data_IF_526683263520
#
_entry.id   IF_526683263520
#
_cell.length_a   1.000
_cell.length_b   1.000
_cell.length_c   1.000
_cell.angle_alpha   90.00
_cell.angle_beta   90.00
_cell.angle_gamma   90.00
#
_symmetry.space_group_name_H-M   'P 1'
#
loop_
_entity.id
_entity.type
_entity.pdbx_description
1 polymer ?
#
# COMPACT_ATOMS: atom_id res chain seq x y z
N UNK A 1 -0.03 -69.55 14.67
CA UNK A 1 -0.56 -69.91 13.20
C UNK A 1 0.95 -70.76 12.34
N UNK A 2 0.39 -72.31 12.95
CA UNK A 2 1.84 -73.32 12.38
C UNK A 2 1.82 -73.25 11.29
N UNK A 3 2.80 -72.72 9.94
CA UNK A 3 2.74 -72.95 8.94
C UNK A 3 3.54 -74.08 8.46
N UNK A 4 3.04 -75.81 8.34
CA UNK A 4 3.22 -76.27 7.50
C UNK A 4 3.94 -76.51 6.54
N UNK A 5 5.19 -76.31 6.11
CA UNK A 5 5.82 -76.27 4.80
C UNK A 5 5.84 -77.75 4.21
N UNK A 6 4.52 -78.05 3.58
CA UNK A 6 4.91 -79.29 3.01
C UNK A 6 5.59 -79.22 1.34
N UNK A 7 6.99 -80.21 1.63
CA UNK A 7 7.85 -80.14 0.67
C UNK A 7 7.52 -81.42 -0.23
N UNK A 8 7.26 -80.79 -1.63
CA UNK A 8 6.98 -82.18 -2.64
C UNK A 8 7.96 -82.71 -2.90
N UNK A 9 7.74 -84.29 -2.51
CA UNK A 9 9.27 -85.07 -3.34
C UNK A 9 9.97 -85.08 -4.45
N UNK A 10 10.59 -84.78 -4.96
CA UNK A 10 11.55 -84.51 -6.27
C UNK A 10 11.91 -85.86 -6.58
N UNK A 11 10.58 -85.96 -7.69
CA UNK A 11 10.69 -87.63 -8.57
C UNK A 11 11.55 -87.37 -9.63
N UNK A 12 11.93 -85.90 -9.97
CA UNK A 12 13.11 -85.50 -11.40
C UNK A 12 13.71 -84.52 -10.87
N UNK A 13 14.61 -85.25 -10.80
CA UNK A 13 16.09 -83.94 -10.72
C UNK A 13 15.82 -82.55 -11.70
N UNK A 14 15.75 -83.44 -13.00
CA UNK A 14 16.01 -82.62 -14.50
C UNK A 14 15.43 -81.46 -14.32
N UNK A 15 14.12 -81.73 -14.37
CA UNK A 15 12.58 -81.34 -14.26
C UNK A 15 12.65 -79.96 -13.15
N UNK A 16 13.24 -80.23 -11.54
CA UNK A 16 13.28 -79.18 -10.53
C UNK A 16 14.19 -78.56 -10.87
N UNK A 17 15.78 -78.95 -11.66
CA UNK A 17 16.55 -78.25 -12.05
C UNK A 17 16.14 -76.89 -12.84
N UNK A 18 15.39 -78.08 -13.91
CA UNK A 18 14.99 -76.99 -15.14
C UNK A 18 13.87 -75.88 -15.03
N UNK A 19 13.21 -76.24 -13.75
CA UNK A 19 11.92 -75.30 -13.41
C UNK A 19 12.66 -74.08 -12.35
N UNK A 20 13.64 -74.94 -11.72
CA UNK A 20 14.49 -73.94 -10.72
C UNK A 20 15.56 -72.63 -11.47
N UNK A 21 15.71 -73.01 -12.81
CA UNK A 21 16.72 -72.62 -13.42
C UNK A 21 15.82 -71.50 -14.45
N UNK A 22 14.77 -71.68 -14.62
CA UNK A 22 13.64 -70.62 -15.29
C UNK A 22 13.08 -69.79 -14.33
N UNK A 23 12.83 -70.07 -12.89
CA UNK A 23 12.26 -69.22 -11.57
C UNK A 23 13.71 -68.74 -11.52
N UNK A 24 15.17 -68.82 -11.31
CA UNK A 24 16.20 -68.03 -11.36
C UNK A 24 16.13 -66.95 -12.40
N UNK A 25 16.10 -67.29 -13.53
CA UNK A 25 16.04 -66.91 -14.65
C UNK A 25 14.73 -65.18 -14.52
N UNK A 26 13.63 -65.73 -14.52
CA UNK A 26 12.39 -64.83 -13.90
C UNK A 26 12.89 -64.06 -12.69
N UNK A 27 13.67 -64.31 -12.21
CA UNK A 27 13.97 -63.85 -10.80
C UNK A 27 15.24 -62.55 -11.16
N UNK A 28 16.21 -63.06 -11.80
CA UNK A 28 17.76 -62.40 -12.58
C UNK A 28 16.82 -61.17 -13.45
N UNK A 29 15.74 -61.44 -14.11
CA UNK A 29 15.68 -61.02 -15.46
C UNK A 29 14.69 -59.95 -15.38
N UNK A 30 14.14 -59.36 -14.35
CA UNK A 30 13.08 -58.70 -13.96
C UNK A 30 13.35 -57.24 -12.89
N UNK A 31 14.75 -57.34 -12.95
CA UNK A 31 14.96 -55.70 -12.25
C UNK A 31 14.10 -54.53 -12.80
N UNK A 32 13.38 -54.06 -11.72
CA UNK A 32 12.33 -52.78 -12.36
C UNK A 32 13.07 -51.38 -12.10
N UNK A 33 13.98 -51.54 -13.30
CA UNK A 33 15.05 -50.36 -13.44
C UNK A 33 15.06 -50.17 -14.83
N UNK A 34 14.06 -49.67 -15.39
CA UNK A 34 14.03 -48.88 -16.43
C UNK A 34 12.98 -47.83 -16.67
N UNK A 35 12.92 -47.29 -16.03
CA UNK A 35 13.12 -45.49 -16.71
C UNK A 35 13.79 -45.42 -18.03
N UNK A 36 13.71 -45.62 -19.41
CA UNK A 36 14.62 -45.90 -20.20
C UNK A 36 15.15 -45.00 -20.32
N UNK A 37 16.90 -45.57 -20.76
CA UNK A 37 17.74 -44.35 -20.03
C UNK A 37 17.72 -43.07 -21.48
N UNK A 38 16.90 -43.23 -22.58
CA UNK A 38 16.57 -42.68 -22.75
C UNK A 38 15.80 -41.23 -22.33
N UNK A 39 14.42 -41.56 -21.47
CA UNK A 39 13.74 -40.93 -20.63
C UNK A 39 14.69 -40.43 -19.65
N UNK A 40 15.67 -40.60 -18.99
CA UNK A 40 16.23 -40.33 -18.07
C UNK A 40 17.29 -39.10 -18.56
N UNK A 41 17.76 -39.31 -19.63
CA UNK A 41 17.98 -38.63 -20.88
C UNK A 41 17.50 -37.23 -20.67
N UNK A 42 16.13 -37.37 -21.37
CA UNK A 42 15.37 -36.06 -21.55
C UNK A 42 14.71 -35.58 -20.74
N UNK A 43 14.71 -36.37 -19.88
CA UNK A 43 14.22 -35.36 -18.62
C UNK A 43 15.61 -34.61 -17.89
N UNK A 44 16.91 -35.43 -17.90
CA UNK A 44 17.78 -34.57 -17.58
C UNK A 44 17.95 -33.23 -18.06
N UNK A 45 17.80 -33.29 -19.71
CA UNK A 45 18.09 -32.31 -20.44
C UNK A 45 17.31 -31.21 -20.26
N UNK A 46 15.52 -31.80 -19.87
CA UNK A 46 14.87 -30.70 -19.62
C UNK A 46 15.02 -29.77 -18.46
N UNK A 47 15.04 -30.54 -17.15
CA UNK A 47 15.63 -30.09 -15.97
C UNK A 47 16.81 -29.13 -16.24
N UNK A 48 18.21 -28.95 -17.18
CA UNK A 48 18.83 -28.34 -17.23
C UNK A 48 18.49 -26.87 -18.42
N UNK A 49 17.72 -27.41 -18.96
CA UNK A 49 16.83 -26.06 -19.63
C UNK A 49 16.40 -25.57 -18.93
N UNK A 50 15.13 -25.66 -17.53
CA UNK A 50 14.61 -25.08 -16.83
C UNK A 50 15.20 -24.34 -15.74
N UNK A 51 16.51 -25.12 -15.37
CA UNK A 51 17.32 -24.44 -14.27
C UNK A 51 17.85 -23.58 -15.07
N UNK A 52 18.38 -23.28 -16.48
CA UNK A 52 19.15 -21.96 -17.34
C UNK A 52 18.08 -21.22 -17.45
N UNK A 53 16.43 -21.49 -17.80
CA UNK A 53 15.77 -20.20 -17.92
C UNK A 53 15.04 -19.71 -16.52
N UNK A 54 15.12 -20.68 -15.10
CA UNK A 54 15.42 -19.48 -14.05
C UNK A 54 16.70 -19.29 -13.84
N UNK A 55 17.64 -18.95 -13.72
CA UNK A 55 18.88 -18.39 -13.73
C UNK A 55 18.23 -17.16 -14.39
N UNK A 56 18.08 -17.09 -15.55
CA UNK A 56 17.57 -15.88 -16.18
C UNK A 56 16.58 -15.13 -15.82
N UNK A 57 15.61 -16.03 -15.70
CA UNK A 57 14.48 -15.12 -15.00
C UNK A 57 14.77 -14.51 -13.74
N UNK A 58 15.79 -15.39 -13.36
CA UNK A 58 16.06 -14.91 -11.76
C UNK A 58 16.96 -13.18 -11.82
N UNK A 59 18.25 -13.53 -12.67
CA UNK A 59 18.67 -12.19 -13.43
C UNK A 59 17.85 -11.14 -13.56
N UNK A 60 16.63 -11.16 -14.50
CA UNK A 60 15.63 -10.19 -15.04
C UNK A 60 15.07 -9.91 -13.60
N UNK A 61 14.53 -10.40 -13.07
CA UNK A 61 14.31 -9.95 -11.78
C UNK A 61 15.01 -9.11 -10.91
N UNK A 62 15.97 -9.75 -10.94
CA UNK A 62 16.76 -8.25 -10.00
C UNK A 62 17.07 -7.18 -10.65
N UNK A 63 17.34 -7.18 -12.19
CA UNK A 63 17.62 -6.02 -12.62
C UNK A 63 15.92 -5.26 -12.48
N UNK A 64 15.19 -5.66 -12.99
CA UNK A 64 13.99 -4.97 -12.52
C UNK A 64 13.55 -3.99 -10.95
N UNK A 65 14.35 -4.87 -9.94
CA UNK A 65 13.97 -4.50 -8.75
C UNK A 65 15.45 -3.65 -8.46
N UNK A 66 16.39 -3.54 -9.15
CA UNK A 66 17.67 -2.32 -9.28
C UNK A 66 17.03 -0.84 -9.77
N UNK A 67 15.80 -1.42 -10.61
CA UNK A 67 15.32 0.03 -11.36
C UNK A 67 14.11 0.66 -10.19
N UNK A 68 13.32 -0.48 -9.66
CA UNK A 68 12.53 -0.04 -8.59
C UNK A 68 13.21 0.94 -7.76
N UNK A 69 14.28 0.15 -7.15
CA UNK A 69 14.85 0.52 -5.83
C UNK A 69 15.62 2.07 -6.02
N UNK A 70 16.17 2.30 -7.37
CA UNK A 70 16.67 3.43 -7.90
C UNK A 70 15.36 4.74 -8.23
N UNK A 71 13.84 4.35 -8.64
CA UNK A 71 12.93 4.93 -8.68
C UNK A 71 12.27 5.52 -6.90
N UNK A 72 12.77 4.21 -6.31
CA UNK A 72 12.36 4.33 -4.65
C UNK A 72 13.01 5.27 -4.05
N UNK A 73 14.30 5.29 -4.45
CA UNK A 73 15.93 6.09 -4.01
C UNK A 73 15.22 8.01 -4.59
N UNK A 74 14.56 7.86 -6.01
CA UNK A 74 13.84 9.65 -6.28
C UNK A 74 12.95 9.86 -5.85
N UNK A 75 11.66 8.94 -5.15
CA UNK A 75 10.81 9.09 -4.75
C UNK A 75 11.22 10.00 -3.11
N UNK A 76 12.36 9.05 -2.82
CA UNK A 76 12.38 9.67 -1.47
C UNK A 76 13.04 10.84 -0.95
N UNK A 77 14.15 11.10 -2.05
CA UNK A 77 14.66 12.53 -2.61
C UNK A 77 13.31 13.83 -2.47
N UNK A 78 12.69 13.27 -3.16
CA UNK A 78 11.43 14.26 -3.64
C UNK A 78 10.84 14.50 -2.62
N UNK A 79 10.20 13.48 -1.56
CA UNK A 79 9.62 13.56 -0.64
C UNK A 79 10.08 14.77 0.70
N UNK A 80 12.30 13.87 0.54
CA UNK A 80 12.60 15.32 1.77
C UNK A 80 12.89 16.25 0.75
N UNK A 81 12.42 16.92 -0.27
CA UNK A 81 12.85 17.90 -0.77
C UNK A 81 11.53 19.04 -0.35
N UNK A 82 10.22 18.10 -0.55
CA UNK A 82 8.66 18.27 -0.56
C UNK A 82 8.86 19.04 0.80
N UNK A 83 8.95 17.86 1.63
CA UNK A 83 9.16 18.00 3.50
C UNK A 83 9.79 18.67 3.76
N UNK A 84 10.69 19.57 3.08
CA UNK A 84 11.75 20.75 3.66
C UNK A 84 10.66 21.76 2.94
N UNK A 85 10.98 22.10 1.80
CA UNK A 85 9.77 23.35 1.26
C UNK A 85 8.40 23.61 2.28
N UNK A 86 7.36 22.08 2.39
CA UNK A 86 6.51 22.30 3.57
C UNK A 86 6.54 22.19 5.40
N UNK A 87 8.58 22.39 5.63
CA UNK A 87 8.60 22.58 6.96
C UNK A 87 8.57 24.61 6.27
N UNK A 88 8.69 25.40 5.89
CA UNK A 88 8.32 26.27 5.64
C UNK A 88 7.12 26.64 5.72
N UNK A 89 5.97 25.92 5.66
CA UNK A 89 4.74 26.50 5.10
C UNK A 89 4.01 25.25 6.14
N UNK A 90 4.21 25.25 7.82
CA UNK A 90 3.06 25.28 8.61
C UNK A 90 2.05 23.41 8.36
N UNK A 91 2.81 22.04 8.36
CA UNK A 91 2.06 21.27 8.58
C UNK A 91 1.80 21.13 10.13
N UNK A 92 0.89 21.73 10.27
CA UNK A 92 -0.47 21.63 11.40
C UNK A 92 -1.12 20.13 11.55
N UNK A 93 -0.57 18.92 12.42
CA UNK A 93 -1.08 17.56 12.24
C UNK A 93 -1.95 17.96 13.64
N UNK A 94 -2.87 18.47 13.24
CA UNK A 94 -4.34 18.56 14.12
C UNK A 94 -5.24 19.96 13.97
N UNK A 95 -4.52 20.82 13.37
CA UNK A 95 -5.88 22.22 13.40
C UNK A 95 -7.00 21.93 12.51
N UNK A 96 -7.78 22.14 12.74
CA UNK A 96 -8.74 22.59 12.14
C UNK A 96 -8.44 23.10 10.69
N UNK A 97 -9.27 22.66 9.47
CA UNK A 97 -8.85 23.69 8.43
C UNK A 97 -9.88 25.00 8.49
N UNK A 98 -9.29 26.19 8.46
CA UNK A 98 -10.03 27.63 8.52
C UNK A 98 -11.32 27.98 7.68
N UNK A 99 -12.06 26.67 6.08
CA UNK A 99 -12.63 26.88 5.27
C UNK A 99 -13.58 25.80 6.07
N UNK A 100 -13.01 24.97 6.84
CA UNK A 100 -14.08 23.79 7.80
C UNK A 100 -14.76 24.85 8.33
N UNK A 101 -14.02 25.68 9.51
CA UNK A 101 -14.55 26.36 10.33
C UNK A 101 -15.72 27.36 10.08
N UNK A 102 -15.51 28.07 8.63
CA UNK A 102 -15.91 29.04 7.91
C UNK A 102 -17.55 28.38 7.38
N UNK A 103 -17.04 26.98 6.76
CA UNK A 103 -17.97 26.49 6.18
C UNK A 103 -19.64 25.88 7.33
N UNK A 104 -18.74 25.33 9.20
CA UNK A 104 -20.00 25.17 9.66
C UNK A 104 -20.18 26.51 10.06
N UNK A 105 -20.20 27.53 10.22
CA UNK A 105 -20.94 28.88 10.73
C UNK A 105 -21.46 29.20 9.67
N UNK A 106 -21.40 28.84 8.55
CA UNK A 106 -22.39 29.29 7.55
C UNK A 106 -23.72 28.39 7.22
N UNK A 107 -23.58 27.52 7.99
CA UNK A 107 -24.86 26.61 7.86
C UNK A 107 -26.14 27.15 8.87
N UNK A 108 -25.48 28.32 9.50
CA UNK A 108 -26.38 29.07 10.37
C UNK A 108 -26.54 30.57 9.49
N UNK A 109 -26.58 30.93 8.28
CA UNK A 109 -26.63 31.35 7.49
C UNK A 109 -27.26 31.18 6.10
N UNK A 110 -27.92 30.82 6.14
CA UNK A 110 -28.92 30.45 4.91
C UNK A 110 -29.26 31.51 3.87
N UNK A 111 -28.70 31.30 2.11
CA UNK A 111 -28.45 32.02 1.19
C UNK A 111 -27.10 33.25 1.34
N UNK A 112 -26.51 32.99 2.02
CA UNK A 112 -25.07 33.47 2.03
C UNK A 112 -23.74 32.61 1.77
N UNK A 113 -22.84 33.19 0.71
CA UNK A 113 -22.13 32.02 0.43
C UNK A 113 -20.65 32.15 0.89
N UNK A 114 -19.85 31.06 1.03
CA UNK A 114 -18.40 31.76 1.19
C UNK A 114 -17.91 32.75 0.12
N UNK A 115 -18.18 32.57 -0.48
CA UNK A 115 -17.52 33.81 -2.04
C UNK A 115 -17.93 35.19 -1.29
N UNK A 116 -19.63 35.59 -0.75
CA UNK A 116 -19.76 36.75 -0.32
C UNK A 116 -18.88 37.15 1.08
N UNK A 117 -18.56 35.99 2.07
CA UNK A 117 -18.32 36.19 3.06
C UNK A 117 -16.45 36.85 2.64
N UNK A 118 -16.20 36.59 1.86
CA UNK A 118 -14.47 36.86 1.28
C UNK A 118 -14.57 38.16 0.76
N UNK A 119 -15.41 38.19 -0.19
CA UNK A 119 -15.70 39.27 -1.16
C UNK A 119 -16.38 40.67 -0.52
N UNK A 120 -16.20 41.61 -1.11
CA UNK A 120 -16.09 43.01 -0.73
C UNK A 120 -17.45 43.46 0.02
N UNK A 121 -18.39 42.78 -0.26
CA UNK A 121 -19.56 43.00 -0.03
C UNK A 121 -20.27 43.24 1.68
N UNK A 122 -20.69 44.72 1.50
CA UNK A 122 -21.22 45.47 3.21
C UNK A 122 -22.76 45.16 3.31
N UNK A 123 -23.16 44.35 2.38
CA UNK A 123 -24.73 44.29 3.46
C UNK A 123 -24.86 43.56 4.34
N UNK A 124 -25.72 44.13 5.22
CA UNK A 124 -25.76 43.50 7.04
C UNK A 124 -26.05 42.27 7.26
N UNK A 125 -26.73 41.34 6.64
CA UNK A 125 -26.69 39.63 6.51
C UNK A 125 -25.10 39.52 6.00
N UNK A 126 -24.59 39.94 5.27
CA UNK A 126 -23.20 39.43 4.79
C UNK A 126 -21.86 39.64 5.78
N UNK A 127 -22.33 40.91 6.33
CA UNK A 127 -21.18 41.43 7.99
C UNK A 127 -21.48 40.61 8.40
N UNK A 128 -22.43 40.47 8.94
CA UNK A 128 -23.09 39.54 10.17
C UNK A 128 -22.03 38.40 10.39
N UNK A 129 -22.58 37.38 9.09
CA UNK A 129 -22.00 36.03 8.61
C UNK A 129 -20.26 36.20 8.54
N UNK A 130 -19.80 37.21 8.21
CA UNK A 130 -18.44 37.12 7.72
C UNK A 130 -17.72 37.80 9.36
N UNK A 131 -18.40 38.63 10.54
CA UNK A 131 -18.04 39.21 11.55
C UNK A 131 -18.22 37.19 12.19
N UNK A 132 -19.00 36.55 12.06
CA UNK A 132 -19.35 35.42 13.32
C UNK A 132 -18.16 34.56 12.76
N UNK A 133 -18.15 34.44 11.02
CA UNK A 133 -16.97 33.59 10.61
C UNK A 133 -15.67 34.12 11.40
N UNK A 134 -15.17 35.12 11.11
CA UNK A 134 -13.82 35.78 11.58
C UNK A 134 -13.66 35.80 13.24
N UNK A 135 -14.70 35.58 13.95
CA UNK A 135 -14.69 35.16 15.36
C UNK A 135 -14.80 33.80 15.55
N UNK A 136 -15.08 33.16 15.03
CA UNK A 136 -14.75 31.59 15.03
C UNK A 136 -13.59 31.11 14.66
N UNK A 137 -13.33 31.34 13.79
CA UNK A 137 -11.59 31.03 13.23
C UNK A 137 -10.64 31.49 14.17
N UNK A 138 -10.59 32.85 15.04
CA UNK A 138 -10.21 33.35 15.64
C UNK A 138 -9.84 32.74 17.07
N UNK A 139 -10.74 32.10 17.37
CA UNK A 139 -10.92 30.74 18.36
C UNK A 139 -10.84 29.79 18.39
N UNK A 140 -11.21 29.52 16.98
CA UNK A 140 -10.43 27.99 17.03
C UNK A 140 -9.11 27.80 16.22
N UNK A 141 -8.59 28.84 16.13
CA UNK A 141 -7.22 29.31 15.50
C UNK A 141 -5.97 30.38 15.96
N UNK A 142 -5.96 29.67 17.00
CA UNK A 142 -5.31 31.07 18.24
C UNK A 142 -3.71 31.13 17.82
N UNK A 143 -3.42 30.45 16.51
CA UNK A 143 -1.85 30.55 16.03
C UNK A 143 -1.85 31.76 14.83
N UNK A 144 -3.03 32.00 14.45
CA UNK A 144 -3.53 33.59 13.45
C UNK A 144 -3.37 34.47 14.21
N UNK A 145 -2.25 35.45 13.70
CA UNK A 145 -2.25 36.43 13.96
C UNK A 145 -3.47 37.11 13.33
N UNK A 146 -3.93 38.67 13.92
CA UNK A 146 -4.84 39.58 12.95
C UNK A 146 -4.69 40.11 11.78
N UNK A 147 -3.49 40.14 10.94
CA UNK A 147 -2.95 40.34 9.78
C UNK A 147 -2.88 38.85 8.78
N UNK A 148 -2.82 37.94 9.72
CA UNK A 148 -2.83 36.52 8.92
C UNK A 148 -4.28 36.13 8.83
N UNK A 149 -5.41 36.78 9.53
CA UNK A 149 -6.63 36.58 9.29
C UNK A 149 -7.43 37.50 8.25
N UNK A 150 -6.89 39.00 7.99
CA UNK A 150 -7.11 39.86 7.27
C UNK A 150 -6.69 39.18 5.75
N UNK A 151 -5.96 38.46 5.87
CA UNK A 151 -5.34 37.81 4.25
C UNK A 151 -6.06 37.04 4.09
N UNK A 152 -6.48 35.57 5.12
CA UNK A 152 -7.77 34.76 4.86
C UNK A 152 -9.02 35.78 4.26
N UNK A 153 -9.60 36.40 4.58
CA UNK A 153 -11.13 37.19 4.84
C UNK A 153 -10.61 38.09 3.63
N UNK A 154 -9.71 37.73 2.56
CA UNK A 154 -9.84 38.46 1.18
C UNK A 154 -9.05 39.42 1.33
N UNK A 155 -8.10 39.66 1.96
CA UNK A 155 -7.16 40.75 2.12
C UNK A 155 -7.10 41.76 2.63
N UNK A 156 -8.24 41.50 4.08
CA UNK A 156 -8.66 43.05 4.69
C UNK A 156 -7.88 43.47 5.75
N UNK A 157 -7.60 44.74 6.32
CA UNK A 157 -6.69 45.37 6.86
C UNK A 157 -7.03 44.69 8.29
N UNK A 158 -5.87 44.23 9.03
CA UNK A 158 -6.12 43.76 10.43
C UNK A 158 -6.56 45.01 11.50
N UNK A 159 -7.08 45.95 11.52
CA UNK A 159 -7.68 46.72 12.11
C UNK A 159 -9.18 46.39 11.74
N UNK A 160 -9.51 46.18 10.82
CA UNK A 160 -10.93 45.20 10.49
C UNK A 160 -11.34 44.01 11.04
N UNK A 161 -10.41 43.39 11.26
CA UNK A 161 -10.35 42.14 11.69
C UNK A 161 -10.51 42.50 12.89
N UNK A 162 -9.46 43.01 14.22
CA UNK A 162 -9.73 43.61 15.51
C UNK A 162 -11.34 43.80 15.96
N UNK A 163 -11.81 44.80 15.34
CA UNK A 163 -12.95 45.31 15.30
C UNK A 163 -14.16 44.06 15.43
N UNK A 164 -13.92 43.49 14.33
CA UNK A 164 -14.97 42.16 13.68
C UNK A 164 -15.41 41.37 15.36
N UNK A 165 -13.75 41.22 15.29
CA UNK A 165 -13.47 40.16 16.61
C UNK A 165 -14.30 40.69 17.97
N UNK A 166 -13.86 42.34 18.48
CA UNK A 166 -14.25 42.93 19.52
C UNK A 166 -15.97 43.52 19.62
N UNK A 167 -16.53 43.81 18.43
CA UNK A 167 -17.95 43.40 18.65
C UNK A 167 -18.93 42.78 18.32
N UNK A 168 -18.21 41.30 17.69
CA UNK A 168 -19.24 39.87 18.08
C UNK A 168 -18.89 39.17 19.58
N UNK A 169 -17.55 39.25 20.56
CA UNK A 169 -17.47 39.18 21.70
C UNK A 169 -18.17 40.10 22.53
N UNK A 170 -18.69 41.25 22.24
CA UNK A 170 -19.36 42.01 23.05
C UNK A 170 -20.75 41.77 22.99
N UNK A 171 -21.15 41.28 21.95
CA UNK A 171 -22.61 40.84 21.89
C UNK A 171 -23.06 39.19 21.77
N UNK A 172 -22.38 38.70 22.26
CA UNK A 172 -22.15 36.86 22.69
C UNK A 172 -21.34 36.32 24.06
N UNK A 173 -20.79 37.61 24.66
CA UNK A 173 -20.37 37.17 25.96
C UNK A 173 -22.11 38.38 26.87
#
# INVERSE_FOLDING_TARGET
MNIQVSAKPVEDVAAYLAEGKARREALMGGGRNFVNALERKKLHDEISRLSAQVIALRAETRSLQERLDEKDGIIRAHEQTINGLTAGNDVSGSRRPTKEIIADVLRDFPGITYAQVMGPGRSVPVVEARHTCILAVHRARPDLSFPQLGAIFGGRDHTTILFAVRKMEARLG
#
